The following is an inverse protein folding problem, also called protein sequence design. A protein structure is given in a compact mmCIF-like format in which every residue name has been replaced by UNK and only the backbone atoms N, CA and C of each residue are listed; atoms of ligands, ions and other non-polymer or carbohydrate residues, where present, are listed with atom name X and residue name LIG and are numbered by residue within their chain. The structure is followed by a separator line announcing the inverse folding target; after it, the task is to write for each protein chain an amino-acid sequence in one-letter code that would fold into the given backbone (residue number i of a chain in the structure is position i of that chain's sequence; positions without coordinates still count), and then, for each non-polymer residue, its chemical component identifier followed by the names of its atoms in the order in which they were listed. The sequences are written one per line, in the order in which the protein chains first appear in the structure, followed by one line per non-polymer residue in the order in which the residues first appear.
data_IF_257990164947
#
_entry.id   IF_257990164947
#
_cell.length_a   1.000
_cell.length_b   1.000
_cell.length_c   1.000
_cell.angle_alpha   90.00
_cell.angle_beta   90.00
_cell.angle_gamma   90.00
#
_symmetry.space_group_name_H-M   'P 1'
#
loop_
_entity.id
_entity.type
_entity.pdbx_description
1 polymer ?
#
# COMPACT_ATOMS: atom_id res chain seq x y z
N UNK A 1 -0.19 7.09 -14.39
CA UNK A 1 0.41 6.10 -13.63
C UNK A 1 1.91 6.27 -14.12
N UNK A 2 2.67 5.20 -13.40
CA UNK A 2 4.07 5.19 -13.03
C UNK A 2 4.37 3.96 -12.17
N UNK A 3 5.49 3.45 -13.26
CA UNK A 3 6.12 2.02 -12.56
C UNK A 3 7.22 2.39 -11.64
N UNK A 4 7.54 3.93 -11.67
CA UNK A 4 9.29 4.23 -10.58
C UNK A 4 8.78 4.04 -9.63
N UNK A 5 10.04 3.36 -9.26
CA UNK A 5 9.56 3.14 -7.51
C UNK A 5 9.36 1.71 -7.14
N UNK A 6 7.91 1.09 -8.09
CA UNK A 6 7.53 -0.39 -8.00
C UNK A 6 8.40 -1.39 -7.16
N UNK A 7 9.84 -1.42 -7.99
CA UNK A 7 10.52 -2.30 -7.16
C UNK A 7 12.06 -1.60 -7.16
N UNK A 8 13.09 -2.73 -6.95
CA UNK A 8 14.41 -1.78 -6.22
C UNK A 8 14.40 -1.61 -5.06
N UNK A 9 15.09 -0.79 -4.19
CA UNK A 9 15.92 -0.67 -2.91
C UNK A 9 15.13 0.83 -2.85
N UNK A 10 14.08 1.01 -2.87
CA UNK A 10 13.79 2.30 -2.63
C UNK A 10 12.36 1.98 -1.79
N UNK A 11 11.76 3.05 -1.20
CA UNK A 11 10.28 3.12 -1.12
C UNK A 11 9.30 2.73 -2.10
N UNK A 12 8.37 1.57 -1.45
CA UNK A 12 7.16 0.50 -2.23
C UNK A 12 6.17 2.26 -2.31
N UNK A 13 4.74 1.23 -3.06
CA UNK A 13 4.20 1.83 -2.66
C UNK A 13 3.08 2.25 -1.14
N UNK A 14 3.54 3.42 -0.73
CA UNK A 14 3.01 3.55 0.48
C UNK A 14 0.98 3.25 0.48
N UNK A 15 1.33 2.71 1.25
CA UNK A 15 -0.44 2.00 1.63
C UNK A 15 -0.88 2.60 2.64
N UNK A 16 -2.31 3.25 2.36
CA UNK A 16 -3.25 3.56 3.54
C UNK A 16 -4.70 2.89 2.88
N UNK A 17 -5.69 2.95 4.04
CA UNK A 17 -6.75 2.30 4.03
C UNK A 17 -7.71 2.70 2.31
N UNK A 18 -7.89 1.45 1.97
CA UNK A 18 -8.87 1.69 0.81
C UNK A 18 -9.89 2.13 0.38
N UNK A 19 -11.14 2.02 1.50
CA UNK A 19 -12.18 2.26 1.77
C UNK A 19 -12.47 3.63 1.49
N UNK A 20 -13.05 4.45 0.70
CA UNK A 20 -13.60 5.74 0.38
C UNK A 20 -14.88 6.32 0.99
N UNK A 21 -14.62 5.93 2.47
CA UNK A 21 -15.71 6.20 3.48
C UNK A 21 -16.03 7.68 3.05
N UNK A 22 -14.83 8.82 3.06
CA UNK A 22 -15.16 9.93 2.97
C UNK A 22 -14.86 11.16 3.73
N UNK A 23 -14.77 10.03 5.23
CA UNK A 23 -14.30 11.72 6.45
C UNK A 23 -12.88 11.90 6.47
N UNK A 24 -13.06 13.35 6.78
CA UNK A 24 -12.07 14.36 6.28
C UNK A 24 -10.63 13.88 7.11
N UNK A 25 -10.41 12.77 8.30
CA UNK A 25 -9.49 12.53 8.58
C UNK A 25 -8.65 11.18 7.79
N UNK A 26 -9.70 10.47 7.16
CA UNK A 26 -8.91 9.23 6.14
C UNK A 26 -8.65 10.67 4.96
N UNK A 27 -9.60 11.22 4.15
CA UNK A 27 -9.37 12.14 3.24
C UNK A 27 -7.64 12.90 3.86
N UNK A 28 -7.21 13.43 4.71
CA UNK A 28 -5.57 13.67 5.70
C UNK A 28 -4.90 12.34 5.26
N UNK A 29 -5.23 11.45 5.60
CA UNK A 29 -4.43 10.21 5.59
C UNK A 29 -3.70 9.62 4.03
N UNK A 30 -4.82 9.87 3.56
CA UNK A 30 -4.91 9.70 2.07
C UNK A 30 -3.93 10.33 1.03
N UNK A 31 -4.24 12.29 1.62
CA UNK A 31 -3.21 13.00 0.98
C UNK A 31 -1.65 13.03 2.05
N UNK A 32 -1.53 12.00 2.71
CA UNK A 32 -0.24 11.84 3.78
C UNK A 32 0.28 11.00 2.72
N UNK A 33 -0.51 9.67 2.48
CA UNK A 33 0.21 8.68 1.83
C UNK A 33 0.72 9.08 0.15
N UNK A 34 0.18 9.49 -0.28
CA UNK A 34 0.42 10.36 -1.81
C UNK A 34 1.62 11.50 -1.58
N UNK A 35 1.58 12.34 -0.30
CA UNK A 35 2.87 13.20 -0.22
C UNK A 35 3.96 12.54 0.34
N UNK A 36 4.05 11.38 1.39
CA UNK A 36 4.98 10.13 1.24
C UNK A 36 5.60 9.73 0.27
N UNK A 37 4.90 9.03 -0.47
CA UNK A 37 4.93 8.98 -1.79
C UNK A 37 5.61 9.51 -3.07
N UNK A 38 5.31 10.69 -3.12
CA UNK A 38 6.26 11.56 -3.67
C UNK A 38 7.16 12.34 -3.32
N UNK A 39 7.27 12.24 -1.97
CA UNK A 39 8.58 13.17 -1.24
C UNK A 39 9.74 11.80 -1.71
N UNK A 40 9.66 10.23 -1.00
CA UNK A 40 10.22 9.55 -1.14
C UNK A 40 10.44 9.22 -2.77
N UNK A 41 9.99 9.65 -3.68
CA UNK A 41 9.78 9.24 -5.16
C UNK A 41 11.41 10.06 -5.24
N UNK A 42 12.46 8.32 -6.41
CA UNK A 42 13.40 8.76 -7.22
C UNK A 42 13.10 10.20 -7.80
N UNK A 43 14.08 10.78 -7.93
CA UNK A 43 14.27 12.12 -8.27
C UNK A 43 15.14 12.31 -9.28
N UNK A 44 16.06 11.31 -10.14
CA UNK A 44 16.65 10.76 -11.22
C UNK A 44 15.64 11.09 -12.14
N UNK A 45 16.64 11.60 -13.62
CA UNK A 45 15.75 11.44 -14.96
C UNK A 45 15.69 10.23 -15.52
N UNK A 46 16.50 8.91 -14.66
CA UNK A 46 16.78 7.81 -15.75
C UNK A 46 15.53 7.27 -16.27
N UNK A 47 14.52 6.86 -15.29
CA UNK A 47 13.09 6.42 -15.81
C UNK A 47 12.28 7.27 -16.99
N UNK A 48 12.56 8.58 -17.12
CA UNK A 48 11.95 8.96 -18.15
C UNK A 48 12.85 9.09 -19.22
N UNK A 49 13.94 9.40 -19.07
CA UNK A 49 15.15 8.91 -20.45
C UNK A 49 15.31 7.43 -20.88
N UNK A 50 14.66 6.05 -20.35
CA UNK A 50 14.71 5.21 -21.03
C UNK A 50 13.32 4.82 -21.47
N UNK A 51 12.16 5.14 -20.56
CA UNK A 51 10.86 5.08 -20.85
C UNK A 51 10.07 6.31 -22.28
N UNK A 52 10.45 7.44 -22.06
CA UNK A 52 9.56 8.40 -22.34
C UNK A 52 10.31 9.37 -23.20
N UNK A 53 11.66 9.37 -23.40
CA UNK A 53 12.75 10.01 -24.29
C UNK A 53 12.73 9.08 -25.81
N UNK A 54 12.67 9.98 -26.41
CA UNK A 54 12.83 8.96 -27.63
C UNK A 54 14.56 9.61 -28.19
N UNK A 55 15.38 9.13 -29.46
CA UNK A 55 16.35 9.59 -29.59
C UNK A 55 16.61 11.22 -30.09
N UNK A 56 16.04 11.75 -29.70
CA UNK A 56 16.07 13.52 -29.87
C UNK A 56 15.83 14.01 -29.15
N UNK A 57 15.71 13.29 -27.80
CA UNK A 57 14.99 13.96 -26.42
C UNK A 57 13.99 14.37 -26.38
N UNK A 58 13.30 14.12 -27.27
CA UNK A 58 11.39 14.56 -26.87
C UNK A 58 11.02 13.35 -26.14
N UNK A 59 9.99 14.49 -24.88
CA UNK A 59 9.23 13.41 -24.22
C UNK A 59 7.93 12.75 -25.36
N UNK A 60 7.79 11.87 -25.67
CA UNK A 60 6.41 11.24 -26.26
C UNK A 60 5.70 10.40 -25.10
N UNK A 61 4.55 11.43 -24.69
CA UNK A 61 3.59 10.12 -23.86
C UNK A 61 2.99 9.04 -25.51
N UNK A 62 3.36 8.60 -25.07
CA UNK A 62 2.67 7.33 -25.98
C UNK A 62 1.14 7.23 -25.79
N UNK A 63 0.36 7.65 -26.89
CA UNK A 63 -1.18 7.93 -27.05
C UNK A 63 -1.76 7.12 -26.96
N UNK A 64 -2.39 6.40 -25.56
CA UNK A 64 -3.51 5.67 -25.95
C UNK A 64 -5.01 6.27 -26.20
N UNK A 65 -4.96 5.73 -27.57
CA UNK A 65 -6.71 6.29 -27.64
C UNK A 65 -7.84 6.68 -26.29
N UNK A 66 -7.81 8.06 -26.00
CA UNK A 66 -8.20 8.46 -25.17
C UNK A 66 -10.23 7.86 -25.40
N UNK A 67 -10.62 6.98 -24.68
CA UNK A 67 -11.85 6.90 -24.41
C UNK A 67 -12.26 6.37 -22.98
N UNK A 68 -11.56 7.17 -21.94
CA UNK A 68 -12.38 7.15 -20.65
C UNK A 68 -11.80 8.68 -19.78
N UNK A 69 -13.58 9.53 -19.80
CA UNK A 69 -13.16 10.43 -18.88
C UNK A 69 -12.84 10.30 -17.48
N UNK A 70 -11.52 10.30 -17.17
CA UNK A 70 -11.82 10.44 -15.85
C UNK A 70 -11.65 11.99 -15.47
N UNK A 71 -13.13 12.12 -14.72
CA UNK A 71 -13.64 13.89 -14.49
C UNK A 71 -13.77 13.63 -12.46
N UNK A 72 -12.65 14.14 -12.36
CA UNK A 72 -12.65 14.35 -10.82
C UNK A 72 -11.65 14.90 -9.60
N UNK A 73 -10.18 14.73 -10.51
CA UNK A 73 -8.79 14.87 -9.97
C UNK A 73 -8.00 15.27 -10.86
N UNK A 74 -8.23 16.54 -10.99
CA UNK A 74 -7.11 17.65 -12.48
C UNK A 74 -6.00 17.05 -11.08
N UNK A 75 -4.86 16.00 -11.90
CA UNK A 75 -3.54 16.43 -11.50
C UNK A 75 -2.77 16.79 -12.49
N UNK A 76 -2.43 18.05 -12.36
CA UNK A 76 -1.53 19.34 -12.78
C UNK A 76 -0.88 18.26 -13.23
N UNK A 77 0.30 18.36 -14.13
CA UNK A 77 0.74 17.42 -14.61
C UNK A 77 2.43 18.32 -14.10
N UNK A 78 2.29 19.01 -13.28
CA UNK A 78 3.58 19.87 -12.34
C UNK A 78 3.38 19.40 -11.29
N UNK A 79 4.16 18.40 -10.57
CA UNK A 79 4.09 18.11 -9.37
C UNK A 79 5.26 19.27 -8.30
N UNK A 80 4.47 20.43 -7.96
CA UNK A 80 4.44 21.68 -7.36
C UNK A 80 2.91 21.38 -6.59
N UNK A 81 3.57 21.57 -5.38
CA UNK A 81 2.59 22.15 -4.42
C UNK A 81 2.57 23.44 -4.24
N UNK A 82 1.99 23.76 -4.52
CA UNK A 82 1.35 25.63 -4.02
C UNK A 82 2.06 25.63 -2.71
N UNK A 83 2.54 25.96 -2.16
CA UNK A 83 3.17 26.44 -1.10
C UNK A 83 4.32 27.61 -1.68
N UNK A 84 3.69 29.17 -1.55
CA UNK A 84 3.64 30.05 -1.64
C UNK A 84 5.56 30.35 -0.93
N UNK A 85 6.41 30.44 -2.09
CA UNK A 85 7.90 30.64 -2.02
C UNK A 85 7.92 31.81 -2.23
N UNK A 86 7.96 32.90 -1.97
CA UNK A 86 8.84 33.86 -2.64
C UNK A 86 9.86 34.09 -2.56
N UNK A 87 10.17 34.08 -4.03
CA UNK A 87 11.44 34.65 -4.45
C UNK A 87 12.13 33.93 -5.76
N UNK A 88 12.19 35.25 -7.06
CA UNK A 88 12.64 34.38 -8.02
C UNK A 88 14.02 33.16 -8.25
N UNK A 89 13.48 32.23 -8.91
CA UNK A 89 14.53 31.53 -9.43
C UNK A 89 13.97 30.82 -10.72
N UNK A 90 14.48 31.63 -11.91
CA UNK A 90 14.46 30.66 -13.02
C UNK A 90 15.17 29.39 -13.37
N UNK A 91 14.56 28.08 -13.53
CA UNK A 91 15.31 26.98 -13.51
C UNK A 91 16.41 27.35 -14.98
N UNK A 92 17.72 27.32 -14.57
CA UNK A 92 18.16 27.26 -15.61
C UNK A 92 18.68 25.83 -15.79
N UNK A 93 18.81 25.15 -16.70
CA UNK A 93 19.47 23.54 -17.45
C UNK A 93 20.68 23.76 -17.33
N UNK A 94 21.20 23.62 -16.33
CA UNK A 94 22.66 23.13 -15.83
C UNK A 94 23.44 22.26 -16.53
N UNK A 95 23.82 21.71 -17.69
CA UNK A 95 24.75 21.11 -18.42
C UNK A 95 25.35 19.97 -17.16
N UNK A 96 25.47 18.82 -16.82
CA UNK A 96 26.99 17.98 -16.41
C UNK A 96 27.54 19.03 -15.17
N UNK A 97 26.81 18.03 -14.06
CA UNK A 97 27.22 18.46 -12.83
C UNK A 97 26.20 17.60 -11.54
N UNK A 98 26.42 16.64 -11.37
CA UNK A 98 26.01 16.25 -10.17
C UNK A 98 24.57 16.59 -9.35
N UNK A 99 23.28 16.10 -10.02
CA UNK A 99 22.32 16.17 -9.33
C UNK A 99 22.08 14.74 -8.95
N UNK A 100 22.55 14.43 -7.85
CA UNK A 100 22.68 13.19 -6.78
C UNK A 100 21.48 13.03 -6.29
N UNK A 101 20.72 11.38 -6.07
CA UNK A 101 19.44 11.43 -5.74
C UNK A 101 19.23 11.86 -4.48
N UNK A 102 18.90 12.74 -3.83
CA UNK A 102 19.06 13.82 -2.54
C UNK A 102 18.54 13.12 -1.27
N UNK A 103 17.98 12.18 -1.45
CA UNK A 103 17.34 11.45 0.09
C UNK A 103 18.22 9.70 -0.61
N UNK A 104 18.34 9.44 -1.48
CA UNK A 104 18.91 8.09 -1.86
C UNK A 104 20.12 8.19 -1.46
N UNK A 105 20.68 9.09 -1.83
CA UNK A 105 22.25 8.85 -2.37
C UNK A 105 22.79 7.98 -3.66
N UNK A 106 23.56 8.04 -3.85
CA UNK A 106 24.35 7.12 -5.49
C UNK A 106 23.62 5.62 -5.25
N UNK A 107 23.47 5.25 -3.89
CA UNK A 107 23.31 3.36 -3.93
C UNK A 107 22.30 3.09 -3.45
N UNK A 108 21.28 3.80 -3.23
CA UNK A 108 19.92 4.14 -2.93
C UNK A 108 19.67 3.32 -1.66
N UNK A 109 18.87 2.72 -0.98
CA UNK A 109 18.81 2.21 0.29
C UNK A 109 19.14 0.48 -0.09
N UNK A 110 19.55 0.33 1.48
CA UNK A 110 20.43 -1.33 1.49
C UNK A 110 19.25 -2.44 0.76
N UNK A 111 17.76 -1.83 0.84
CA UNK A 111 16.84 -2.41 0.77
C UNK A 111 16.00 -2.45 0.17
N UNK A 112 14.72 -2.89 0.36
CA UNK A 112 13.46 -2.25 0.24
C UNK A 112 12.82 -1.95 1.19
N UNK A 113 12.27 -0.56 1.30
CA UNK A 113 11.44 0.35 2.19
C UNK A 113 9.78 0.15 2.09
N UNK A 114 9.16 -0.37 2.75
CA UNK A 114 7.46 0.04 3.23
C UNK A 114 6.80 0.63 4.10
N UNK A 115 5.90 1.60 3.84
CA UNK A 115 5.23 2.38 4.63
C UNK A 115 3.74 2.27 4.47
N UNK A 116 3.51 2.09 5.55
CA UNK A 116 1.68 1.83 5.50
C UNK A 116 1.00 2.99 6.55
N UNK A 117 0.06 3.89 6.62
CA UNK A 117 -0.88 4.36 7.35
C UNK A 117 -1.97 3.75 7.57
N UNK A 118 -2.48 3.81 8.84
CA UNK A 118 -4.06 3.97 9.72
C UNK A 118 -4.79 4.80 10.24
N UNK A 119 -5.38 4.67 10.79
CA UNK A 119 -6.60 5.16 11.65
C UNK A 119 -6.67 4.18 12.57
N UNK A 120 -6.34 5.02 13.41
CA UNK A 120 -7.05 4.28 15.09
C UNK A 120 -8.33 2.84 14.64
N UNK A 121 -8.12 1.62 15.15
CA UNK A 121 -8.69 0.68 14.74
C UNK A 121 -8.56 -0.63 13.44
N UNK A 122 -8.40 0.86 13.14
CA UNK A 122 -8.02 0.01 11.37
C UNK A 122 -6.85 -0.29 10.89
N UNK A 123 -6.86 -1.95 10.53
CA UNK A 123 -5.60 -2.33 10.37
C UNK A 123 -5.55 -3.12 9.13
N UNK A 124 -6.36 -2.47 8.17
CA UNK A 124 -6.40 -3.13 6.93
C UNK A 124 -5.40 -3.08 5.36
N UNK A 125 -4.63 -2.44 6.19
CA UNK A 125 -3.19 -2.15 5.78
C UNK A 125 -2.19 -3.24 6.11
N UNK A 126 -2.26 -4.15 6.97
CA UNK A 126 -1.33 -4.92 7.93
C UNK A 126 0.24 -4.37 8.78
N UNK A 127 -0.49 -2.82 9.02
CA UNK A 127 0.71 -1.98 9.23
C UNK A 127 1.51 -2.33 9.70
N UNK A 128 1.73 -3.82 10.92
CA UNK A 128 3.13 -3.65 11.59
C UNK A 128 3.94 -4.73 10.65
N UNK A 129 3.49 -4.79 9.58
CA UNK A 129 4.42 -5.52 8.56
C UNK A 129 5.16 -4.40 8.12
N UNK A 130 5.20 -3.30 7.83
CA UNK A 130 5.90 -2.42 7.29
C UNK A 130 7.12 -1.87 7.83
N UNK A 131 8.28 -1.40 7.02
CA UNK A 131 9.01 -0.64 7.69
C UNK A 131 9.10 0.63 8.53
N UNK A 132 8.12 1.60 7.82
CA UNK A 132 7.48 2.50 8.56
C UNK A 132 5.96 2.23 9.03
N UNK A 133 5.32 2.35 10.06
CA UNK A 133 3.55 2.13 10.33
C UNK A 133 3.68 3.89 11.18
N UNK A 134 2.64 4.77 10.24
CA UNK A 134 2.14 5.87 11.14
C UNK A 134 0.25 5.65 11.27
N UNK A 135 0.20 5.59 12.20
CA UNK A 135 -0.88 5.78 12.60
C UNK A 135 -1.82 7.36 13.13
N UNK A 136 -2.41 8.05 12.35
CA UNK A 136 -2.93 9.14 12.64
C UNK A 136 -3.98 9.50 13.51
N UNK A 137 -3.80 10.32 14.66
CA UNK A 137 -4.48 10.44 15.91
C UNK A 137 -5.42 11.79 15.74
N UNK A 138 -6.61 11.85 15.85
CA UNK A 138 -7.27 12.70 16.23
C UNK A 138 -8.33 12.76 17.45
N UNK A 139 -8.59 14.16 18.23
CA UNK A 139 -9.45 14.10 19.02
C UNK A 139 -11.14 13.69 18.83
N UNK A 140 -11.65 13.53 19.45
CA UNK A 140 -13.06 12.87 19.83
C UNK A 140 -13.81 13.85 19.11
N UNK A 141 -14.21 14.11 17.63
CA UNK A 141 -15.68 14.56 17.20
C UNK A 141 -14.38 15.57 16.14
N UNK A 142 -13.07 15.37 16.33
CA UNK A 142 -12.42 16.77 15.10
C UNK A 142 -12.30 15.73 14.21
N UNK A 143 -12.25 16.71 12.90
CA UNK A 143 -11.85 16.62 11.66
C UNK A 143 -10.46 16.19 11.45
N UNK A 144 -9.57 16.82 12.39
CA UNK A 144 -7.95 17.26 12.39
C UNK A 144 -7.42 16.22 12.77
N UNK A 145 -6.39 15.67 12.07
CA UNK A 145 -5.52 15.17 12.67
C UNK A 145 -4.44 15.86 13.12
N UNK A 146 -3.70 15.90 14.53
CA UNK A 146 -3.05 16.60 15.17
C UNK A 146 -1.38 15.66 15.49
N UNK A 147 -1.63 14.56 15.31
CA UNK A 147 -0.51 13.70 14.63
C UNK A 147 -0.41 12.23 14.63
N UNK A 148 0.84 11.75 14.95
CA UNK A 148 0.91 9.85 14.53
C UNK A 148 1.72 9.45 15.68
N UNK A 149 1.05 7.93 15.98
CA UNK A 149 2.43 7.21 16.75
C UNK A 149 3.15 6.80 15.53
N UNK A 150 4.05 6.21 15.75
CA UNK A 150 4.91 5.82 15.04
C UNK A 150 5.79 4.41 15.40
N UNK A 151 5.07 3.49 14.16
CA UNK A 151 6.01 2.43 14.17
C UNK A 151 7.44 1.85 13.56
N UNK A 152 8.27 1.60 13.94
CA UNK A 152 9.06 0.66 12.92
C UNK A 152 9.76 -0.83 13.03
N UNK A 153 10.37 -1.02 11.62
CA UNK A 153 11.20 -2.26 11.82
C UNK A 153 10.03 -3.64 11.51
N UNK A 154 9.37 -3.29 11.02
CA UNK A 154 8.04 -4.89 10.26
C UNK A 154 9.01 -5.68 9.04
N UNK A 155 8.44 -6.36 9.47
CA UNK A 155 8.64 -7.44 7.91
C UNK A 155 8.88 -8.97 7.55
N UNK A 156 8.18 -9.75 6.91
CA UNK A 156 8.09 -11.12 7.02
C UNK A 156 9.39 -12.00 6.41
N UNK A 157 10.14 -11.14 5.92
CA UNK A 157 10.85 -12.23 4.89
C UNK A 157 11.93 -12.48 5.78
N UNK A 158 12.17 -13.95 5.56
CA UNK A 158 13.04 -14.84 6.10
C UNK A 158 13.69 -16.04 4.86
N UNK A 159 14.58 -17.07 5.61
CA UNK A 159 15.19 -17.77 5.02
C UNK A 159 14.61 -19.33 5.64
N UNK A 160 14.47 -20.44 4.65
CA UNK A 160 14.17 -21.68 5.82
C UNK A 160 15.77 -22.61 5.70
N UNK A 161 15.82 -22.85 7.23
CA UNK A 161 16.74 -23.44 7.96
C UNK A 161 18.25 -22.70 8.13
N UNK A 162 17.61 -20.82 8.24
CA UNK A 162 18.55 -20.07 8.72
C UNK A 162 17.69 -18.99 10.16
N UNK A 163 17.85 -18.91 10.96
CA UNK A 163 17.74 -18.77 12.53
C UNK A 163 18.00 -17.15 12.54
N UNK A 164 19.05 -16.99 11.23
CA UNK A 164 19.82 -15.01 11.37
C UNK A 164 18.14 -14.31 10.59
N UNK A 165 17.69 -15.22 9.97
CA UNK A 165 16.34 -14.38 9.57
C UNK A 165 15.31 -15.09 10.02
N UNK A 166 13.98 -13.74 10.23
CA UNK A 166 13.04 -14.08 10.98
C UNK A 166 11.96 -12.83 10.68
N UNK A 167 10.63 -13.18 10.48
CA UNK A 167 9.87 -11.98 10.27
C UNK A 167 9.86 -11.41 12.02
N UNK A 168 9.42 -10.30 11.69
CA UNK A 168 9.24 -9.38 12.95
C UNK A 168 8.10 -8.13 12.68
N UNK A 169 7.57 -7.80 13.57
CA UNK A 169 6.37 -6.66 14.16
C UNK A 169 7.05 -5.52 14.28
N UNK A 170 6.40 -4.62 13.26
CA UNK A 170 6.89 -3.30 13.74
C UNK A 170 6.76 -2.61 15.34
N UNK A 171 8.14 -2.40 15.71
CA UNK A 171 8.04 -1.99 17.17
C UNK A 171 7.45 -0.12 17.33
N UNK A 172 7.05 -0.10 18.40
CA UNK A 172 6.54 1.41 18.67
C UNK A 172 7.63 2.22 19.16
N UNK A 173 8.04 3.44 18.09
CA UNK A 173 8.85 4.47 18.00
C UNK A 173 8.65 5.44 18.94
N UNK A 174 7.49 6.31 18.98
CA UNK A 174 7.14 7.28 19.42
C UNK A 174 5.51 8.15 18.95
N UNK A 175 6.03 9.24 19.09
CA UNK A 175 4.83 10.12 18.95
C UNK A 175 5.11 11.19 18.54
N UNK A 176 4.58 12.02 17.17
CA UNK A 176 4.94 13.13 16.50
C UNK A 176 3.48 14.41 16.22
N UNK A 177 3.81 15.25 16.51
CA UNK A 177 2.91 16.58 15.78
C UNK A 177 2.93 16.24 14.31
N UNK A 178 1.52 17.16 13.75
CA UNK A 178 1.18 16.66 12.53
C UNK A 178 2.36 16.72 11.52
N UNK A 179 2.81 18.36 11.53
CA UNK A 179 3.75 18.82 11.10
C UNK A 179 5.08 18.40 10.85
N UNK A 180 5.25 17.47 11.71
CA UNK A 180 6.57 16.93 11.93
C UNK A 180 6.27 15.17 10.54
N UNK A 181 5.42 14.86 10.17
CA UNK A 181 5.57 13.95 9.48
C UNK A 181 6.50 13.30 8.45
N UNK A 182 6.81 14.39 7.50
CA UNK A 182 7.61 13.97 6.55
C UNK A 182 9.24 14.22 6.84
N UNK A 183 9.44 15.31 7.65
CA UNK A 183 10.58 15.53 8.49
C UNK A 183 11.32 13.70 9.04
N UNK A 184 10.18 13.49 10.16
CA UNK A 184 10.45 12.34 10.75
C UNK A 184 10.84 10.78 9.52
N UNK A 185 9.87 10.67 8.63
CA UNK A 185 9.54 9.80 7.38
C UNK A 185 10.95 9.57 7.17
N UNK A 186 11.71 10.99 6.32
CA UNK A 186 12.79 11.23 5.79
C UNK A 186 14.12 10.35 6.96
N UNK A 187 14.07 11.10 7.82
CA UNK A 187 14.97 10.69 8.84
C UNK A 187 15.52 9.48 9.02
N UNK A 188 14.12 8.74 9.50
CA UNK A 188 13.96 7.05 9.27
C UNK A 188 14.88 6.45 8.18
N UNK A 189 14.15 7.00 6.83
CA UNK A 189 14.98 6.32 5.45
C UNK A 189 16.16 6.58 5.94
N UNK A 190 16.75 7.76 6.38
CA UNK A 190 18.19 8.27 5.87
C UNK A 190 18.99 7.26 6.92
N UNK A 191 19.15 6.76 8.47
CA UNK A 191 18.79 6.19 8.93
C UNK A 191 19.45 4.97 8.40
N UNK A 192 17.81 4.44 8.05
CA UNK A 192 18.35 3.14 7.20
C UNK A 192 19.15 2.95 5.84
N UNK A 193 19.23 3.78 5.42
CA UNK A 193 20.25 4.10 3.85
C UNK A 193 21.65 3.93 4.45
N UNK A 194 22.18 4.79 5.96
CA UNK A 194 23.44 5.21 6.30
C UNK A 194 23.57 3.96 7.10
N UNK A 195 22.62 3.22 7.98
CA UNK A 195 23.24 2.22 8.39
C UNK A 195 22.75 0.69 8.41
N UNK A 196 21.80 0.92 7.80
CA UNK A 196 21.13 -0.86 7.80
C UNK A 196 22.60 -1.62 6.47
N UNK A 197 22.58 -2.75 6.87
CA UNK A 197 24.00 -3.45 5.95
C UNK A 197 23.51 -3.79 4.57
N UNK A 198 24.82 -3.37 3.97
CA UNK A 198 24.69 -3.57 2.43
C UNK A 198 25.76 -4.73 2.26
N UNK A 199 26.15 -5.38 3.22
CA UNK A 199 27.37 -6.50 2.78
C UNK A 199 26.57 -7.51 2.64
N UNK A 200 25.30 -8.40 3.56
CA UNK A 200 24.65 -9.16 3.03
C UNK A 200 23.34 -8.56 3.16
N UNK A 201 22.53 -9.34 1.80
CA UNK A 201 21.15 -8.52 1.43
C UNK A 201 20.34 -9.42 2.41
N UNK A 202 20.45 -10.29 2.78
CA UNK A 202 19.12 -11.06 3.55
C UNK A 202 19.12 -10.40 5.04
N UNK A 203 20.21 -9.63 5.36
CA UNK A 203 20.34 -8.89 6.83
C UNK A 203 19.70 -7.40 6.41
N UNK A 204 19.35 -6.89 5.28
CA UNK A 204 19.80 -5.85 4.53
C UNK A 204 18.50 -4.78 4.97
N UNK A 205 17.46 -5.46 5.87
CA UNK A 205 16.00 -4.87 5.95
C UNK A 205 15.87 -4.45 7.07
N UNK A 206 15.15 -2.84 7.58
CA UNK A 206 15.50 -2.20 8.76
C UNK A 206 15.00 -2.85 9.72
N UNK A 207 14.06 -3.83 10.12
CA UNK A 207 13.75 -4.58 11.36
C UNK A 207 15.30 -5.50 11.73
N UNK A 208 16.45 -5.61 10.70
CA UNK A 208 17.23 -6.39 11.17
C UNK A 208 18.09 -4.94 12.15
N UNK A 209 18.14 -3.88 11.77
CA UNK A 209 19.18 -2.62 12.22
C UNK A 209 18.54 -2.62 13.52
N UNK A 210 17.25 -2.50 13.54
CA UNK A 210 16.69 -1.68 14.73
C UNK A 210 16.86 -3.69 15.85
N UNK A 211 16.40 -4.79 15.28
CA UNK A 211 17.09 -5.80 16.15
C UNK A 211 18.23 -5.73 16.88
N UNK A 212 19.41 -5.52 16.02
CA UNK A 212 20.57 -5.85 16.37
C UNK A 212 21.09 -4.55 17.13
N UNK A 213 20.21 -3.17 17.08
CA UNK A 213 20.63 -1.74 17.68
C UNK A 213 19.89 -2.03 19.11
N UNK A 214 18.65 -2.52 18.87
CA UNK A 214 17.64 -1.96 20.01
C UNK A 214 17.05 -1.16 19.47
N UNK A 215 15.66 -0.76 19.93
CA UNK A 215 14.47 0.23 19.23
C UNK A 215 15.05 1.14 20.12
N UNK A 216 15.35 1.62 21.26
CA UNK A 216 16.08 2.85 21.87
C UNK A 216 17.10 3.17 21.31
N UNK A 217 18.56 2.23 20.50
CA UNK A 217 19.55 3.15 20.19
C UNK A 217 19.14 3.51 18.67
N UNK A 218 17.89 2.82 18.33
CA UNK A 218 17.63 3.61 16.84
C UNK A 218 16.59 5.00 17.08
N UNK A 219 15.76 4.57 17.77
CA UNK A 219 15.12 6.29 18.38
C UNK A 219 16.02 7.32 18.76
N UNK A 220 17.00 7.18 19.54
CA UNK A 220 18.07 8.31 19.71
C UNK A 220 18.95 8.49 18.28
N UNK A 221 19.26 7.59 17.55
CA UNK A 221 19.83 8.22 15.96
C UNK A 221 18.78 8.48 15.42
N UNK A 222 17.69 8.27 15.47
CA UNK A 222 16.40 9.09 14.54
C UNK A 222 16.60 10.48 14.62
N UNK A 223 16.38 10.90 16.38
CA UNK A 223 16.34 12.02 16.83
C UNK A 223 17.90 12.48 16.84
N UNK A 224 18.85 12.11 16.65
CA UNK A 224 20.49 12.53 16.27
C UNK A 224 20.00 13.48 15.36
N UNK A 225 19.29 12.32 14.06
CA UNK A 225 18.86 13.35 12.50
C UNK A 225 18.44 14.62 12.62
N UNK A 226 16.93 14.54 13.41
CA UNK A 226 16.57 15.22 13.94
C UNK A 226 16.51 16.54 14.12
N UNK A 227 17.69 16.41 15.38
CA UNK A 227 17.77 17.67 16.36
C UNK A 227 16.54 17.61 17.15
N UNK A 228 15.71 17.10 17.57
CA UNK A 228 14.94 16.74 18.42
C UNK A 228 13.65 15.65 18.98
N UNK A 229 13.54 15.78 19.59
CA UNK A 229 13.30 14.16 20.57
C UNK A 229 11.68 14.09 19.94
N UNK A 230 11.55 12.27 20.30
CA UNK A 230 10.01 12.17 19.94
C UNK A 230 9.31 11.63 20.99
N UNK A 231 8.15 12.33 21.42
CA UNK A 231 7.26 12.12 22.01
C UNK A 231 7.22 10.79 22.52
N UNK A 232 6.44 10.47 24.00
CA UNK A 232 6.05 8.87 24.02
C UNK A 232 4.77 8.84 23.47
N UNK A 233 4.26 7.48 22.68
CA UNK A 233 2.92 7.21 22.15
C UNK A 233 1.75 7.58 22.97
N UNK A 234 0.87 7.53 22.19
CA UNK A 234 -0.43 8.18 23.05
C UNK A 234 -1.28 7.03 22.70
N UNK A 235 -2.56 6.83 23.81
CA UNK A 235 -3.37 5.90 23.44
C UNK A 235 -3.75 5.44 22.48
N UNK A 236 -4.00 4.61 21.88
CA UNK A 236 -5.45 3.96 20.46
C UNK A 236 -5.74 2.90 21.07
N UNK A 237 -6.77 2.27 20.08
CA UNK A 237 -7.88 1.10 20.29
C UNK A 237 -7.05 0.13 19.65
N UNK A 238 -7.65 -1.14 20.12
CA UNK A 238 -6.96 -2.30 19.36
C UNK A 238 -7.22 -1.95 17.64
N UNK A 239 -5.90 -2.86 16.82
CA UNK A 239 -6.55 -2.01 15.39
C UNK A 239 -7.02 -3.90 15.27
N UNK A 240 -8.21 -3.62 14.18
CA UNK A 240 -9.04 -4.58 13.93
C UNK A 240 -8.77 -4.90 11.84
N UNK A 241 -8.86 -5.80 11.57
CA UNK A 241 -8.58 -5.85 9.71
C UNK A 241 -10.24 -6.02 9.55
N UNK A 242 -10.72 -4.75 8.49
CA UNK A 242 -11.63 -5.17 7.81
C UNK A 242 -11.47 -5.24 5.82
N UNK A 243 -12.36 -5.85 5.47
CA UNK A 243 -12.18 -6.77 4.17
C UNK A 243 -12.94 -5.92 3.17
N UNK A 244 -13.27 -5.29 3.23
CA UNK A 244 -14.12 -3.69 2.88
C UNK A 244 -14.81 -3.96 1.51
N UNK A 245 -15.64 -5.42 1.66
CA UNK A 245 -16.35 -6.16 0.74
C UNK A 245 -17.94 -5.59 0.66
N UNK A 246 -18.77 -6.00 -0.64
CA UNK A 246 -19.99 -5.48 -0.24
C UNK A 246 -20.22 -3.51 -0.40
N UNK A 247 -21.13 -3.48 0.00
CA UNK A 247 -21.82 -2.06 0.21
C UNK A 247 -21.64 -1.62 1.17
N UNK A 248 -20.71 -0.15 0.93
CA UNK A 248 -21.01 0.49 1.91
C UNK A 248 -21.48 2.31 1.33
N UNK A 249 -21.69 2.80 2.18
CA UNK A 249 -22.39 4.30 2.30
C UNK A 249 -21.18 5.05 2.44
N UNK A 250 -21.11 6.09 1.87
CA UNK A 250 -19.64 7.58 1.95
C UNK A 250 -20.27 8.48 2.35
N UNK A 251 -19.48 9.12 2.84
CA UNK A 251 -19.89 11.01 3.81
C UNK A 251 -20.74 11.20 2.76
N UNK A 252 -20.67 11.21 1.07
CA UNK A 252 -21.50 12.55 0.66
C UNK A 252 -22.77 11.87 -0.20
N UNK A 253 -23.06 10.38 0.76
CA UNK A 253 -24.48 9.82 0.67
C UNK A 253 -24.18 8.76 -0.49
N UNK A 254 -22.68 8.76 -1.53
CA UNK A 254 -22.89 7.71 -2.46
C UNK A 254 -22.22 6.43 -1.73
N UNK A 255 -22.52 5.60 -2.52
CA UNK A 255 -21.89 4.13 -2.30
C UNK A 255 -20.40 4.07 -3.15
N UNK A 256 -19.91 2.42 -2.01
CA UNK A 256 -18.92 1.89 -2.80
C UNK A 256 -19.36 0.31 -2.46
N UNK A 257 -18.86 -0.62 -3.43
CA UNK A 257 -19.23 -1.73 -3.35
C UNK A 257 -17.98 -2.64 -3.70
N UNK A 258 -17.47 -3.46 -2.55
CA UNK A 258 -16.10 -4.03 -2.72
C UNK A 258 -16.32 -5.34 -3.54
N UNK A 259 -15.47 -5.80 -4.53
CA UNK A 259 -15.48 -6.84 -5.07
C UNK A 259 -14.32 -7.55 -4.94
N UNK A 260 -14.73 -9.11 -4.09
CA UNK A 260 -14.27 -10.29 -4.16
C UNK A 260 -13.62 -10.49 -5.11
N UNK A 261 -11.99 -10.64 -5.07
CA UNK A 261 -11.23 -11.25 -6.30
C UNK A 261 -9.99 -12.37 -5.70
N UNK A 262 -10.17 -13.24 -6.55
CA UNK A 262 -9.62 -15.05 -5.99
C UNK A 262 -8.58 -14.19 -5.92
N UNK A 263 -7.35 -14.44 -5.34
CA UNK A 263 -6.16 -13.89 -5.26
C UNK A 263 -5.29 -12.48 -6.14
N UNK A 264 -6.42 -11.93 -6.27
CA UNK A 264 -6.60 -10.76 -7.02
C UNK A 264 -6.47 -10.90 -8.32
N UNK A 265 -6.61 -12.03 -8.73
CA UNK A 265 -5.97 -12.50 -10.11
C UNK A 265 -7.58 -12.28 -11.15
N UNK A 266 -7.76 -11.01 -12.09
CA UNK A 266 -8.17 -10.57 -12.89
C UNK A 266 -8.00 -11.35 -14.35
N UNK A 267 -9.28 -11.91 -14.54
CA UNK A 267 -9.15 -12.87 -15.65
C UNK A 267 -10.32 -13.33 -16.47
N UNK A 268 -10.75 -13.93 -17.50
CA UNK A 268 -11.91 -14.81 -17.50
C UNK A 268 -11.94 -16.46 -17.64
N UNK A 269 -12.23 -16.87 -16.99
CA UNK A 269 -11.80 -18.30 -16.50
C UNK A 269 -13.15 -18.59 -16.26
N UNK A 270 -13.41 -19.58 -17.32
CA UNK A 270 -14.78 -20.17 -17.58
C UNK A 270 -16.15 -19.30 -17.27
N UNK A 271 -16.93 -19.41 -16.43
CA UNK A 271 -17.93 -18.99 -15.68
C UNK A 271 -17.96 -17.52 -14.70
N UNK A 272 -16.30 -17.84 -14.52
CA UNK A 272 -15.70 -16.58 -14.00
C UNK A 272 -15.08 -15.57 -14.59
N UNK A 273 -15.81 -14.33 -15.33
CA UNK A 273 -15.50 -13.71 -16.45
C UNK A 273 -15.17 -11.99 -15.24
N UNK A 274 -14.33 -12.28 -14.42
CA UNK A 274 -14.00 -11.21 -13.76
C UNK A 274 -13.31 -9.86 -14.71
N UNK A 275 -12.45 -10.06 -15.51
CA UNK A 275 -11.59 -9.18 -16.26
C UNK A 275 -13.49 -8.72 -17.23
N UNK A 276 -14.15 -9.05 -18.05
CA UNK A 276 -14.95 -8.69 -18.58
C UNK A 276 -16.08 -8.02 -17.78
N UNK A 277 -16.34 -8.51 -16.71
CA UNK A 277 -17.44 -7.80 -15.71
C UNK A 277 -16.79 -6.62 -15.22
N UNK A 278 -15.77 -6.27 -14.69
CA UNK A 278 -14.56 -5.38 -13.94
C UNK A 278 -14.74 -4.26 -15.38
N UNK A 279 -14.64 -4.26 -16.61
CA UNK A 279 -14.33 -3.52 -17.98
C UNK A 279 -15.90 -3.31 -17.93
N UNK A 280 -16.91 -4.16 -17.83
CA UNK A 280 -18.71 -3.45 -18.17
C UNK A 280 -19.21 -2.92 -17.27
N UNK A 281 -18.40 -2.69 -15.89
CA UNK A 281 -18.91 -2.12 -14.85
C UNK A 281 -18.53 -0.31 -14.64
N UNK A 282 -17.05 -0.85 -15.05
CA UNK A 282 -16.49 0.90 -15.80
C UNK A 282 -16.82 1.67 -16.60
N UNK A 283 -16.94 0.87 -17.47
CA UNK A 283 -17.66 1.22 -18.89
C UNK A 283 -19.00 1.84 -18.91
N UNK A 284 -19.71 1.42 -17.89
CA UNK A 284 -21.54 1.51 -17.80
C UNK A 284 -21.80 2.79 -16.77
N UNK A 285 -20.53 2.31 -15.40
CA UNK A 285 -20.62 3.41 -14.38
C UNK A 285 -19.64 4.56 -14.37
N UNK A 286 -18.54 4.62 -14.82
CA UNK A 286 -17.42 4.91 -14.63
C UNK A 286 -16.67 5.45 -13.00
N UNK A 287 -16.83 4.44 -12.14
CA UNK A 287 -16.40 4.41 -10.56
C UNK A 287 -15.01 5.01 -11.09
N UNK A 288 -14.69 5.36 -9.59
CA UNK A 288 -13.30 4.96 -9.25
C UNK A 288 -13.25 3.60 -8.78
N UNK A 289 -11.60 3.19 -9.39
CA UNK A 289 -11.26 2.17 -9.43
C UNK A 289 -10.02 2.02 -7.87
N UNK A 290 -10.13 1.03 -7.11
CA UNK A 290 -9.50 1.35 -5.99
C UNK A 290 -8.86 0.25 -5.42
N UNK A 291 -7.43 -0.70 -5.44
CA UNK A 291 -7.65 -1.77 -5.16
C UNK A 291 -6.54 -1.94 -3.37
N UNK A 292 -7.59 -2.92 -3.23
CA UNK A 292 -6.89 -3.10 -2.09
C UNK A 292 -5.75 -3.93 -1.15
N UNK A 293 -4.93 -3.68 -0.18
CA UNK A 293 -4.44 -4.75 0.60
C UNK A 293 -4.10 -6.35 0.29
N UNK A 294 -5.43 -6.55 0.66
CA UNK A 294 -6.80 -7.95 0.41
C UNK A 294 -6.80 -8.35 -0.96
N UNK A 295 -5.77 -7.77 -1.92
CA UNK A 295 -5.77 -8.15 -3.22
C UNK A 295 -7.34 -8.09 -3.89
N UNK A 296 -8.78 -7.64 -3.84
CA UNK A 296 -9.15 -6.94 -3.88
C UNK A 296 -10.04 -5.83 -4.95
N UNK A 297 -10.78 -5.25 -5.30
CA UNK A 297 -10.88 -4.06 -6.14
C UNK A 297 -12.40 -3.39 -5.63
N UNK A 298 -12.35 -2.25 -5.11
CA UNK A 298 -12.97 -1.46 -4.91
C UNK A 298 -13.76 -0.62 -5.72
N UNK A 299 -15.26 -0.85 -6.11
CA UNK A 299 -15.80 0.66 -7.00
C UNK A 299 -16.32 1.89 -6.59
N UNK A 300 -16.23 2.95 -6.71
CA UNK A 300 -16.88 3.75 -5.87
C UNK A 300 -17.48 5.11 -6.82
N UNK A 301 -18.62 5.26 -6.16
CA UNK A 301 -19.31 6.51 -6.73
C UNK A 301 -20.26 6.66 -7.31
N UNK A 302 -21.21 4.99 -6.69
CA UNK A 302 -22.59 4.82 -6.94
C UNK A 302 -23.65 5.21 -6.48
N UNK A 303 -24.80 5.47 -6.73
CA UNK A 303 -25.86 5.88 -6.87
C UNK A 303 -26.68 4.68 -5.83
N UNK A 304 -27.97 5.05 -5.03
CA UNK A 304 -28.39 4.07 -4.21
C UNK A 304 -29.53 3.30 -5.44
N UNK A 305 -29.79 3.67 -6.66
CA UNK A 305 -30.49 3.25 -8.00
C UNK A 305 -29.82 2.78 -8.16
N UNK A 306 -28.32 2.53 -8.83
CA UNK A 306 -27.57 1.85 -9.21
C UNK A 306 -27.68 0.44 -8.52
N UNK A 307 -27.76 0.40 -7.33
CA UNK A 307 -26.97 -0.95 -6.87
C UNK A 307 -27.50 -2.29 -7.18
N UNK A 308 -29.04 -2.30 -7.52
CA UNK A 308 -29.11 -3.52 -8.47
C UNK A 308 -28.94 -3.63 -9.52
N UNK A 309 -28.61 -2.90 -9.97
CA UNK A 309 -28.30 -2.66 -11.74
C UNK A 309 -26.35 -3.44 -11.88
N UNK A 310 -26.10 -2.98 -10.64
CA UNK A 310 -24.44 -3.05 -10.29
C UNK A 310 -24.49 -4.95 -9.51
N UNK A 311 -25.15 -5.36 -8.96
CA UNK A 311 -25.14 -6.68 -8.40
C UNK A 311 -25.72 -7.72 -10.13
N UNK A 312 -26.74 -6.90 -10.65
CA UNK A 312 -26.83 -7.53 -11.58
C UNK A 312 -25.62 -7.98 -12.73
N UNK A 313 -25.12 -7.05 -12.77
CA UNK A 313 -24.06 -7.24 -13.54
C UNK A 313 -23.18 -8.06 -13.26
N UNK A 314 -22.62 -7.89 -11.62
CA UNK A 314 -21.92 -8.91 -11.21
C UNK A 314 -22.12 -10.42 -11.33
N UNK A 315 -23.42 -10.70 -11.36
CA UNK A 315 -24.17 -11.73 -11.57
C UNK A 315 -23.43 -12.14 -12.85
N UNK A 316 -24.12 -11.68 -13.62
CA UNK A 316 -24.19 -11.72 -15.17
C UNK A 316 -22.96 -12.69 -15.40
N UNK A 317 -21.77 -11.91 -15.43
CA UNK A 317 -20.48 -11.92 -15.53
C UNK A 317 -19.68 -13.26 -14.12
N UNK A 318 -20.85 -13.84 -13.09
CA UNK A 318 -19.97 -14.60 -12.35
C UNK A 318 -19.18 -14.08 -11.20
N UNK A 319 -19.47 -13.21 -10.88
CA UNK A 319 -18.77 -12.21 -10.22
C UNK A 319 -19.81 -12.50 -8.80
N UNK A 320 -19.27 -13.15 -7.72
CA UNK A 320 -20.40 -13.63 -6.06
C UNK A 320 -20.32 -12.57 -5.60
N UNK A 321 -21.87 -11.87 -4.67
CA UNK A 321 -21.53 -11.21 -3.69
C UNK A 321 -21.27 -11.29 -2.34
N UNK A 322 -20.95 -10.75 -1.50
CA UNK A 322 -20.02 -10.82 -0.55
C UNK A 322 -20.95 -11.94 0.32
N UNK A 323 -21.83 -11.87 0.47
CA UNK A 323 -23.30 -12.99 1.06
C UNK A 323 -22.73 -14.23 0.45
N UNK A 324 -22.29 -14.63 -0.62
CA UNK A 324 -21.94 -15.78 -1.43
C UNK A 324 -20.86 -16.13 -1.16
N UNK A 325 -20.08 -15.90 -0.58
CA UNK A 325 -18.62 -16.22 0.31
C UNK A 325 -18.74 -17.04 1.47
N UNK A 326 -17.86 -17.83 1.40
CA UNK A 326 -17.58 -18.34 3.16
C UNK A 326 -16.70 -17.65 3.63
N UNK A 327 -16.39 -16.94 5.33
CA UNK A 327 -15.33 -16.23 6.09
C UNK A 327 -14.11 -16.54 5.86
N UNK A 328 -13.91 -18.00 5.65
CA UNK A 328 -12.64 -18.84 4.87
C UNK A 328 -11.53 -18.04 3.76
N UNK A 329 -13.26 -18.04 2.78
CA UNK A 329 -12.40 -17.75 1.58
C UNK A 329 -12.48 -15.77 1.01
N UNK A 330 -13.10 -15.21 1.83
CA UNK A 330 -12.98 -13.66 1.74
C UNK A 330 -11.64 -13.38 2.64
N UNK A 331 -11.33 -14.13 3.85
CA UNK A 331 -10.26 -13.81 4.52
C UNK A 331 -9.03 -15.00 3.82
N UNK A 332 -8.99 -15.18 2.48
CA UNK A 332 -7.87 -16.14 2.11
C UNK A 332 -7.31 -14.94 1.43
N UNK A 333 -5.55 -15.53 0.94
CA UNK A 333 -4.58 -15.01 0.14
C UNK A 333 -3.60 -15.58 -0.33
N UNK A 334 -3.31 -15.42 -1.35
CA UNK A 334 -1.99 -16.54 -1.94
C UNK A 334 -1.30 -15.27 -2.55
N UNK A 335 0.53 -15.16 -2.42
CA UNK A 335 1.17 -14.71 -3.15
C UNK A 335 1.52 -15.46 -4.76
N UNK A 336 1.79 -14.64 -6.01
CA UNK A 336 1.47 -15.57 -7.55
C UNK A 336 2.26 -16.78 -7.05
N UNK A 337 3.82 -17.16 -6.48
CA UNK A 337 4.41 -17.82 -6.83
C UNK A 337 4.72 -18.78 -8.08
N UNK A 338 4.46 -20.06 -8.52
CA UNK A 338 4.96 -20.39 -9.91
C UNK A 338 3.02 -20.44 -10.93
N UNK A 339 3.38 -19.98 -11.86
CA UNK A 339 4.70 -20.12 -13.10
C UNK A 339 6.08 -18.76 -12.77
N UNK A 340 5.53 -17.81 -12.51
CA UNK A 340 5.95 -16.75 -12.93
C UNK A 340 6.80 -16.11 -11.91
N UNK A 341 7.36 -16.47 -10.64
CA UNK A 341 8.25 -16.26 -9.22
C UNK A 341 9.13 -17.11 -9.53
N UNK A 342 10.22 -16.64 -9.70
CA UNK A 342 11.89 -16.73 -10.11
C UNK A 342 12.28 -17.45 -8.23
N UNK A 343 11.52 -17.56 -7.35
CA UNK A 343 11.79 -17.94 -5.91
C UNK A 343 11.15 -18.59 -5.16
N UNK A 344 10.12 -19.16 -5.95
CA UNK A 344 8.89 -19.85 -5.73
C UNK A 344 9.65 -21.74 -5.48
N UNK A 345 9.20 -22.13 -4.56
CA UNK A 345 9.71 -23.32 -4.13
C UNK A 345 8.33 -24.28 -4.02
N UNK A 346 7.24 -23.61 -3.68
CA UNK A 346 5.94 -24.56 -3.88
C UNK A 346 5.33 -23.40 -4.94
N UNK A 347 3.71 -23.92 -4.94
CA UNK A 347 2.35 -23.48 -5.45
C UNK A 347 2.12 -22.48 -4.06
N UNK A 348 1.04 -21.31 -4.82
CA UNK A 348 0.36 -20.76 -3.49
C UNK A 348 -0.95 -20.29 -4.11
N UNK A 349 -0.80 -19.33 -5.34
CA UNK A 349 -2.01 -18.70 -6.06
C UNK A 349 -3.08 -19.76 -6.52
N UNK A 350 -2.15 -20.94 -7.44
CA UNK A 350 -2.90 -21.95 -8.06
C UNK A 350 -3.54 -23.13 -7.25
N UNK A 351 -3.09 -22.70 -6.27
CA UNK A 351 -3.45 -24.47 -5.19
C UNK A 351 -4.51 -23.57 -4.07
N UNK A 352 -4.25 -22.51 -3.52
CA UNK A 352 -5.23 -21.62 -2.61
C UNK A 352 -6.77 -22.09 -2.91
N UNK A 353 -7.72 -22.02 -4.48
CA UNK A 353 -8.77 -22.46 -4.23
C UNK A 353 -9.04 -23.50 -3.78
N UNK A 354 -8.08 -24.80 -3.97
CA UNK A 354 -8.22 -26.04 -3.89
C UNK A 354 -8.52 -26.22 -2.07
N UNK A 355 -7.75 -25.29 -1.71
CA UNK A 355 -7.31 -25.45 -0.37
C UNK A 355 -8.17 -24.91 0.55
N UNK A 356 -8.37 -24.12 0.67
CA UNK A 356 -9.87 -23.32 0.81
C UNK A 356 -11.00 -23.94 0.62
N UNK A 357 -11.51 -24.46 -0.23
CA UNK A 357 -12.45 -25.81 -0.53
C UNK A 357 -12.44 -26.69 0.25
N UNK A 358 -11.20 -27.28 1.23
CA UNK A 358 -11.06 -28.20 1.74
C UNK A 358 -11.28 -27.72 3.38
N UNK A 359 -10.70 -26.76 3.42
CA UNK A 359 -11.08 -25.81 4.91
C UNK A 359 -12.89 -25.62 5.35
N UNK A 360 -13.07 -25.06 3.86
CA UNK A 360 -14.58 -24.79 3.94
C UNK A 360 -15.32 -25.94 4.39
N UNK A 361 -14.92 -27.07 3.96
CA UNK A 361 -15.66 -28.54 4.34
C UNK A 361 -15.60 -28.78 5.52
N UNK A 362 -13.98 -28.85 6.27
CA UNK A 362 -13.57 -29.18 7.69
C UNK A 362 -14.56 -27.87 8.40
N UNK A 363 -14.74 -26.98 8.12
CA UNK A 363 -15.45 -25.80 8.89
C UNK A 363 -16.81 -25.89 9.29
N UNK A 364 -17.48 -26.55 7.89
CA UNK A 364 -18.74 -27.08 8.06
C UNK A 364 -19.62 -28.26 8.61
N UNK A 365 -18.42 -29.01 8.90
CA UNK A 365 -18.55 -30.80 9.49
C UNK A 365 -18.39 -30.11 11.24
N UNK A 366 -17.61 -28.96 11.54
CA UNK A 366 -17.12 -28.23 13.03
C UNK A 366 -18.34 -27.49 13.61
N UNK A 367 -19.36 -27.36 12.66
CA UNK A 367 -20.34 -26.22 12.89
C UNK A 367 -19.41 -24.60 12.90
N UNK A 368 -18.08 -24.33 12.24
CA UNK A 368 -17.39 -22.87 12.43
C UNK A 368 -17.66 -22.25 11.37
N UNK A 369 -18.85 -22.33 10.35
CA UNK A 369 -19.05 -21.58 9.16
C UNK A 369 -18.75 -20.00 9.12
N UNK A 370 -19.39 -20.06 10.51
CA UNK A 370 -19.50 -18.12 11.18
C UNK A 370 -18.52 -17.71 11.35
N UNK A 371 -17.22 -18.78 11.93
CA UNK A 371 -16.25 -18.35 12.56
C UNK A 371 -15.01 -17.36 11.59
N UNK A 372 -14.21 -16.64 11.78
CA UNK A 372 -13.21 -15.86 11.08
C UNK A 372 -12.15 -16.81 11.00
N UNK A 373 -11.63 -16.76 9.95
CA UNK A 373 -10.21 -17.83 9.87
C UNK A 373 -9.36 -16.80 8.81
N UNK A 374 -8.22 -16.41 8.82
CA UNK A 374 -7.30 -15.96 8.27
C UNK A 374 -6.79 -17.32 7.73
N UNK A 375 -6.55 -17.24 6.33
CA UNK A 375 -5.60 -18.25 5.62
C UNK A 375 -4.96 -17.44 4.38
N UNK A 376 -4.03 -17.59 4.35
CA UNK A 376 -2.19 -16.58 3.97
C UNK A 376 -1.44 -17.83 3.16
N UNK A 377 -1.59 -18.01 2.18
CA UNK A 377 -0.29 -18.88 1.49
C UNK A 377 1.06 -18.46 0.50
N UNK A 378 1.83 -18.88 0.81
CA UNK A 378 3.13 -18.26 0.08
C UNK A 378 4.00 -19.73 -0.43
N UNK A 379 4.73 -19.25 -1.58
CA UNK A 379 5.36 -20.73 -2.21
C UNK A 379 7.18 -20.34 -1.97
N UNK A 380 7.23 -19.50 -0.60
CA UNK A 380 8.37 -19.41 -0.43
C UNK A 380 8.50 -18.46 1.13
N UNK A 381 9.42 -18.43 1.54
CA UNK A 381 9.74 -17.61 2.75
C UNK A 381 9.72 -16.36 2.99
N UNK A 382 9.64 -15.97 2.02
CA UNK A 382 9.96 -14.36 1.69
C UNK A 382 8.55 -13.25 2.26
N UNK A 383 7.72 -14.39 2.58
CA UNK A 383 6.30 -13.68 3.22
C UNK A 383 6.24 -13.10 1.82
#
# INVERSE_FOLDING_TARGET
ISTLGACGDVERNVMFCPAPFGDPQRQQMQALAEAIAEHLAPRTTAYHQIWLENDEGKKELQHFPAAVHTNGRSVNGNGAVNGKVNGNGTAEHTAAGSAVEPIYGKSYLPRKFKTAIAVPGDNCTDIYTNDLGLVGLSDEGSDQIHGYNVFVGGGLGMTHNNPDTFPLLAQPLGYISADKVLDVTEKIVLVQRDHGDRTNRKHARMKYLIHDWGIENFRAKVEEYLGYQLEELRPMPAMTVDDHLGWHQQADGKWFYGIYIENGRVGDDGDRRTRSGLRALVQRFDPAVIITPQQNILLSGFTSEQKGEVEQLLRDFGLRTVEELSNVRRNAMACPALPSCGLALAEAERYLPDLVTEIEQIATELDLDRELFTVRMTGCPNG
#
